data_IF_338892604189
#
_entry.id   IF_338892604189
#
_cell.length_a   1.000
_cell.length_b   1.000
_cell.length_c   1.000
_cell.angle_alpha   90.00
_cell.angle_beta   90.00
_cell.angle_gamma   90.00
#
_symmetry.space_group_name_H-M   'P 1'
#
loop_
_entity.id
_entity.type
_entity.pdbx_description
1 polymer ?
#
# COMPACT_ATOMS: atom_id res chain seq x y z
N UNK A 1 -36.08 4.91 10.90
CA UNK A 1 -35.65 5.76 12.21
C UNK A 1 -34.35 6.35 12.60
N UNK A 2 -33.74 7.28 12.32
CA UNK A 2 -32.24 7.56 12.84
C UNK A 2 -32.01 7.51 13.77
N UNK A 3 -31.89 5.59 13.77
CA UNK A 3 -30.98 5.21 14.40
C UNK A 3 -29.62 5.69 14.61
N UNK A 4 -29.51 6.53 16.34
CA UNK A 4 -27.99 6.51 16.71
C UNK A 4 -27.60 5.01 16.45
N UNK A 5 -26.38 4.68 15.30
CA UNK A 5 -25.55 3.21 15.67
C UNK A 5 -25.10 3.43 17.30
N UNK A 6 -25.56 2.27 17.88
CA UNK A 6 -25.59 2.10 18.98
C UNK A 6 -23.96 2.85 20.08
N UNK A 7 -23.55 2.50 21.17
CA UNK A 7 -23.16 2.76 22.08
C UNK A 7 -21.40 2.80 21.79
N UNK A 8 -20.86 4.28 21.34
CA UNK A 8 -19.67 4.36 20.51
C UNK A 8 -18.69 3.58 20.83
N UNK A 9 -18.44 2.55 19.53
CA UNK A 9 -17.43 1.14 20.13
C UNK A 9 -16.04 1.82 20.82
N UNK A 10 -15.91 1.27 21.89
CA UNK A 10 -14.50 1.79 22.58
C UNK A 10 -13.50 1.26 21.20
N UNK A 11 -14.04 0.24 20.71
CA UNK A 11 -12.90 -0.04 18.75
C UNK A 11 -12.65 1.20 18.30
N UNK A 12 -13.62 1.72 17.79
CA UNK A 12 -13.74 2.89 16.99
C UNK A 12 -12.59 4.05 17.39
N UNK A 13 -13.10 4.13 19.30
CA UNK A 13 -12.09 5.57 19.38
C UNK A 13 -10.53 4.78 19.56
N UNK A 14 -10.41 3.83 19.66
CA UNK A 14 -9.13 2.60 19.85
C UNK A 14 -8.36 3.15 18.30
N UNK A 15 -9.23 2.94 17.36
CA UNK A 15 -9.09 3.42 15.78
C UNK A 15 -8.12 4.25 15.39
N UNK A 16 -8.94 5.65 16.03
CA UNK A 16 -8.95 6.79 16.30
C UNK A 16 -7.24 7.17 16.77
N UNK A 17 -7.29 6.54 17.90
CA UNK A 17 -6.00 7.07 18.39
C UNK A 17 -4.61 6.58 18.09
N UNK A 18 -4.67 5.06 17.68
CA UNK A 18 -3.54 4.22 16.94
C UNK A 18 -3.67 4.53 15.65
N UNK A 19 -4.72 4.81 14.79
CA UNK A 19 -4.64 5.34 13.49
C UNK A 19 -3.46 6.76 13.64
N UNK A 20 -3.96 7.55 15.02
CA UNK A 20 -3.39 8.88 14.42
C UNK A 20 -2.03 8.71 15.01
N UNK A 21 -1.58 7.91 16.01
CA UNK A 21 -0.29 7.81 15.83
C UNK A 21 0.69 7.12 15.34
N UNK A 22 -0.05 5.90 14.36
CA UNK A 22 0.88 5.71 13.42
C UNK A 22 0.96 6.50 12.06
N UNK A 23 0.13 7.81 11.94
CA UNK A 23 0.16 8.45 10.86
C UNK A 23 1.53 9.42 11.11
N UNK A 24 1.31 10.37 12.43
CA UNK A 24 2.36 10.94 12.85
C UNK A 24 3.75 10.63 12.68
N UNK A 25 3.86 9.21 13.54
CA UNK A 25 5.11 8.18 13.00
C UNK A 25 5.70 8.13 11.70
N UNK A 26 4.54 7.51 10.84
CA UNK A 26 5.15 7.83 9.39
C UNK A 26 5.14 8.83 8.99
N UNK A 27 4.60 10.00 8.69
CA UNK A 27 4.99 11.23 8.40
C UNK A 27 6.09 11.56 9.01
N UNK A 28 6.40 11.59 10.18
CA UNK A 28 7.65 12.18 10.39
C UNK A 28 9.12 11.24 10.13
N UNK A 29 9.01 9.89 10.08
CA UNK A 29 10.07 9.42 9.36
C UNK A 29 10.41 9.14 7.72
N UNK A 30 9.02 9.70 7.05
CA UNK A 30 9.00 9.40 5.69
C UNK A 30 9.35 10.91 5.15
N UNK A 31 9.23 11.75 6.11
CA UNK A 31 9.84 13.45 5.59
C UNK A 31 11.08 13.34 5.60
N UNK A 32 11.91 12.89 7.16
CA UNK A 32 13.12 12.85 7.53
C UNK A 32 14.36 12.34 6.24
N UNK A 33 13.40 10.78 6.24
CA UNK A 33 13.97 10.17 5.05
C UNK A 33 14.16 10.66 3.56
N UNK A 34 12.94 11.63 3.23
CA UNK A 34 12.90 12.41 2.03
C UNK A 34 13.92 13.27 1.87
N UNK A 35 13.89 14.05 2.85
CA UNK A 35 14.80 15.14 2.85
C UNK A 35 16.03 15.03 3.09
N UNK A 36 16.42 13.80 3.60
CA UNK A 36 17.86 12.93 4.17
C UNK A 36 18.62 12.58 2.75
N UNK A 37 17.59 11.76 1.82
CA UNK A 37 18.45 11.37 0.37
C UNK A 37 18.16 12.51 -0.83
N UNK A 38 16.86 13.50 -0.36
CA UNK A 38 16.88 14.91 -1.33
C UNK A 38 18.18 15.42 -1.54
N UNK A 39 18.56 16.44 -0.05
CA UNK A 39 20.04 16.97 0.37
C UNK A 39 21.60 15.85 0.01
N UNK A 40 21.26 15.07 0.05
CA UNK A 40 22.47 13.97 -0.41
C UNK A 40 22.57 13.47 -1.99
N UNK A 41 23.37 14.30 -2.84
CA UNK A 41 23.13 14.49 -4.09
C UNK A 41 24.15 13.11 -4.80
N UNK A 42 24.73 12.42 -4.09
CA UNK A 42 25.90 11.14 -3.50
C UNK A 42 24.68 10.42 -4.20
N UNK A 43 23.68 10.08 -3.07
CA UNK A 43 22.46 9.27 -3.02
C UNK A 43 21.45 9.41 -3.57
N UNK A 44 20.88 10.53 -4.37
CA UNK A 44 20.43 11.03 -5.39
C UNK A 44 20.30 10.21 -7.21
N UNK A 45 21.57 10.60 -7.23
CA UNK A 45 22.16 9.96 -8.75
C UNK A 45 21.77 8.50 -9.11
N UNK A 46 22.22 7.81 -7.94
CA UNK A 46 22.21 6.62 -8.55
C UNK A 46 22.00 4.88 -7.64
N UNK A 47 20.75 5.21 -6.24
CA UNK A 47 20.47 3.70 -6.16
C UNK A 47 19.03 4.20 -4.95
N UNK A 48 18.47 5.54 -4.91
CA UNK A 48 17.41 5.43 -4.12
C UNK A 48 16.24 5.87 -4.67
N UNK A 49 15.98 5.97 -6.10
CA UNK A 49 14.99 6.57 -6.36
C UNK A 49 13.56 6.01 -6.06
N UNK A 50 13.33 4.55 -6.38
CA UNK A 50 12.39 3.91 -5.77
C UNK A 50 12.03 4.17 -4.07
N UNK A 51 12.82 3.98 -3.44
CA UNK A 51 12.58 4.54 -2.12
C UNK A 51 12.47 5.82 -1.92
N UNK A 52 12.45 6.96 -2.27
CA UNK A 52 12.39 8.45 -2.39
C UNK A 52 10.52 8.66 -3.37
N UNK A 53 10.72 7.91 -3.70
CA UNK A 53 9.22 7.50 -4.47
C UNK A 53 8.51 6.89 -3.37
N UNK A 54 9.09 5.57 -2.70
CA UNK A 54 8.18 5.06 -1.40
C UNK A 54 8.05 6.14 -0.57
N UNK A 55 8.84 7.01 -0.27
CA UNK A 55 8.28 7.96 0.33
C UNK A 55 7.52 8.93 0.69
N UNK A 56 7.46 9.27 -0.90
CA UNK A 56 6.33 10.41 -1.32
C UNK A 56 5.05 9.41 -0.95
N UNK A 57 4.57 8.68 -1.39
CA UNK A 57 3.51 7.61 -1.17
C UNK A 57 3.05 7.95 0.26
N UNK A 58 4.01 7.41 0.82
CA UNK A 58 3.80 7.37 2.37
C UNK A 58 3.48 8.49 3.14
N UNK A 59 3.78 9.71 2.83
CA UNK A 59 3.70 10.40 2.95
C UNK A 59 2.06 11.18 3.08
N UNK A 60 1.61 10.97 1.75
CA UNK A 60 0.33 11.09 0.73
C UNK A 60 -0.83 10.11 1.74
N UNK A 61 -0.17 8.87 1.61
CA UNK A 61 -1.12 7.81 2.62
C UNK A 61 -1.24 8.24 4.04
N UNK A 62 -0.25 8.36 4.60
CA UNK A 62 -0.60 9.44 5.77
C UNK A 62 -1.10 10.21 6.35
N UNK A 63 -1.24 11.03 5.40
CA UNK A 63 -1.90 12.92 5.36
C UNK A 63 -3.34 12.33 4.65
N UNK A 64 -3.71 11.82 3.70
CA UNK A 64 -5.03 11.70 3.18
C UNK A 64 -5.63 10.86 4.32
N UNK A 65 -5.20 9.56 4.72
CA UNK A 65 -6.07 8.49 5.39
C UNK A 65 -5.96 8.82 6.78
N UNK A 66 -5.11 9.79 7.37
CA UNK A 66 -5.86 9.99 9.10
C UNK A 66 -6.70 10.89 9.10
N UNK A 67 -7.45 12.09 8.05
CA UNK A 67 -8.82 12.39 8.06
C UNK A 67 -10.21 11.76 7.60
N UNK A 68 -9.85 10.78 6.88
CA UNK A 68 -10.81 9.47 6.55
C UNK A 68 -11.13 8.84 7.78
N UNK A 69 -9.87 8.34 8.79
CA UNK A 69 -10.19 7.82 10.16
C UNK A 69 -10.89 8.70 11.09
N UNK A 70 -10.23 9.73 11.13
CA UNK A 70 -10.23 10.54 12.26
C UNK A 70 -11.31 11.67 12.03
N UNK A 71 -11.73 11.99 11.05
CA UNK A 71 -13.06 13.03 11.11
C UNK A 71 -14.33 12.24 10.54
N UNK A 72 -14.01 11.21 9.86
CA UNK A 72 -15.11 9.77 10.17
C UNK A 72 -15.78 9.97 11.62
N UNK A 73 -14.89 9.80 12.53
CA UNK A 73 -14.93 8.95 14.17
C UNK A 73 -15.53 10.24 14.39
N UNK A 74 -14.88 11.86 14.36
CA UNK A 74 -15.04 12.83 15.15
C UNK A 74 -16.36 13.36 15.04
N UNK A 75 -16.77 13.36 13.75
CA UNK A 75 -18.08 14.12 13.23
C UNK A 75 -19.37 13.38 14.40
N UNK A 76 -19.18 11.74 14.32
CA UNK A 76 -19.73 11.07 14.86
C UNK A 76 -19.99 10.92 16.53
N UNK A 77 -18.43 11.47 17.26
CA UNK A 77 -18.39 11.22 18.42
C UNK A 77 -18.83 13.09 19.08
N UNK A 78 -18.33 13.92 18.33
CA UNK A 78 -18.89 15.57 18.62
C UNK A 78 -20.41 15.72 18.48
N UNK A 79 -21.93 14.60 17.36
CA UNK A 79 -22.48 15.05 16.59
C UNK A 79 -22.44 16.66 16.00
N UNK A 80 -21.02 16.88 15.64
CA UNK A 80 -20.64 18.44 14.84
C UNK A 80 -21.22 18.03 13.08
N UNK A 81 -22.72 19.07 13.26
CA UNK A 81 -23.07 18.79 12.04
C UNK A 81 -22.15 19.61 10.99
N UNK A 82 -21.89 20.39 11.34
CA UNK A 82 -21.17 21.66 9.89
C UNK A 82 -19.97 20.67 9.40
N UNK A 83 -19.16 20.21 10.97
CA UNK A 83 -17.85 19.28 10.38
C UNK A 83 -18.01 18.45 9.58
N UNK A 84 -19.36 17.65 9.61
CA UNK A 84 -19.87 16.48 8.49
C UNK A 84 -20.10 17.04 7.21
N UNK A 85 -20.93 18.12 7.30
CA UNK A 85 -21.65 18.63 5.66
C UNK A 85 -20.08 19.19 5.27
N UNK A 86 -18.89 19.64 5.90
CA UNK A 86 -17.84 20.26 5.34
C UNK A 86 -16.79 18.94 4.61
N UNK A 87 -16.75 17.93 5.68
CA UNK A 87 -15.83 16.40 5.46
C UNK A 87 -16.32 15.80 3.99
N UNK A 88 -17.95 15.98 4.17
CA UNK A 88 -18.32 14.70 2.82
C UNK A 88 -17.93 15.02 1.52
N UNK A 89 -17.63 16.36 0.78
CA UNK A 89 -17.42 16.46 -0.38
C UNK A 89 -16.10 16.08 -0.63
N UNK A 90 -14.99 15.70 0.37
CA UNK A 90 -13.39 15.42 0.63
C UNK A 90 -13.59 13.80 0.83
N UNK A 91 -14.23 13.34 1.37
CA UNK A 91 -14.35 11.32 1.84
C UNK A 91 -14.02 11.20 0.39
N UNK A 92 -14.64 11.12 -0.60
CA UNK A 92 -14.17 10.18 -1.36
C UNK A 92 -12.91 10.73 -2.15
N UNK A 93 -12.78 11.53 -2.31
CA UNK A 93 -11.13 11.87 -2.80
C UNK A 93 -10.08 11.41 -1.92
N UNK A 94 -10.42 11.64 -0.57
CA UNK A 94 -9.31 11.16 0.12
C UNK A 94 -8.89 9.51 0.05
N UNK A 95 -10.62 8.87 0.42
CA UNK A 95 -10.43 7.56 0.18
C UNK A 95 -9.78 6.91 -1.44
N UNK A 96 -9.82 7.48 -2.41
CA UNK A 96 -9.41 6.80 -3.58
C UNK A 96 -7.72 7.04 -3.34
N UNK A 97 -7.94 8.55 -3.21
CA UNK A 97 -6.21 8.82 -3.29
C UNK A 97 -5.40 8.32 -2.49
N UNK A 98 -5.71 7.52 -1.39
CA UNK A 98 -5.05 6.46 -0.21
C UNK A 98 -5.05 5.83 -1.01
N UNK A 99 -5.75 5.02 -1.53
CA UNK A 99 -6.08 3.69 -2.16
C UNK A 99 -5.28 3.55 -3.37
N UNK A 100 -5.31 4.68 -4.06
CA UNK A 100 -3.98 4.65 -5.55
C UNK A 100 -2.45 4.38 -4.59
N UNK A 101 -2.41 4.78 -4.00
CA UNK A 101 -1.75 5.64 -3.19
C UNK A 101 -0.78 4.46 -3.10
N UNK A 102 -1.47 3.73 -2.04
CA UNK A 102 -1.09 1.95 -1.16
C UNK A 102 -0.55 1.47 -2.69
N UNK A 103 -1.65 0.81 -3.51
CA UNK A 103 -1.44 0.34 -4.65
C UNK A 103 -0.04 0.50 -5.27
N UNK A 104 0.07 1.79 -5.43
CA UNK A 104 1.30 1.99 -6.37
C UNK A 104 2.63 1.94 -5.54
N UNK A 105 2.06 2.15 -4.40
CA UNK A 105 3.70 1.60 -3.19
C UNK A 105 4.06 0.46 -3.04
N UNK A 106 3.53 -0.43 -3.21
CA UNK A 106 2.54 -1.96 -3.09
C UNK A 106 3.59 -2.44 -4.20
N UNK A 107 3.33 -1.63 -5.77
CA UNK A 107 3.93 -2.02 -7.14
C UNK A 107 5.71 -1.42 -7.11
N UNK A 108 5.75 -0.46 -6.21
CA UNK A 108 7.22 0.28 -5.92
C UNK A 108 7.80 -0.90 -5.52
N UNK A 109 7.45 -1.67 -4.32
CA UNK A 109 8.31 -2.73 -3.62
C UNK A 109 8.29 -3.72 -4.00
N UNK A 110 7.39 -4.60 -5.13
CA UNK A 110 7.87 -5.09 -5.82
C UNK A 110 8.90 -4.62 -6.96
N UNK A 111 9.11 -3.46 -7.43
CA UNK A 111 10.02 -3.44 -8.26
C UNK A 111 11.48 -3.23 -7.32
N UNK A 112 11.47 -2.70 -6.13
CA UNK A 112 12.65 -2.48 -5.46
C UNK A 112 13.32 -4.14 -5.25
N UNK A 113 12.29 -4.93 -5.05
CA UNK A 113 12.45 -6.74 -4.96
C UNK A 113 13.12 -7.44 -5.72
N UNK A 114 12.51 -7.02 -7.07
CA UNK A 114 13.23 -7.23 -8.18
C UNK A 114 14.48 -6.85 -8.49
N UNK A 115 14.61 -5.59 -7.91
CA UNK A 115 16.06 -4.97 -8.60
C UNK A 115 16.58 -5.69 -7.29
N UNK A 116 16.58 -6.07 -6.27
CA UNK A 116 17.78 -6.80 -5.55
C UNK A 116 17.68 -8.04 -6.08
N UNK A 117 16.75 -8.62 -6.30
CA UNK A 117 16.96 -10.00 -7.07
C UNK A 117 18.03 -9.91 -8.57
N UNK A 118 18.16 -8.58 -9.40
CA UNK A 118 19.15 -8.96 -9.90
C UNK A 118 20.18 -8.53 -9.98
N UNK A 119 19.99 -8.10 -8.53
CA UNK A 119 21.38 -7.22 -7.77
C UNK A 119 22.01 -8.75 -7.29
N UNK A 120 21.25 -9.50 -6.48
CA UNK A 120 21.84 -10.84 -6.01
C UNK A 120 22.50 -12.23 -6.84
N UNK A 121 21.57 -11.83 -8.01
CA UNK A 121 22.16 -13.17 -9.03
C UNK A 121 23.40 -12.32 -10.13
N UNK A 122 23.68 -11.18 -9.90
CA UNK A 122 24.42 -10.07 -10.90
C UNK A 122 23.97 -10.26 -12.33
N UNK A 123 22.69 -10.18 -12.73
CA UNK A 123 22.16 -10.30 -14.17
C UNK A 123 22.72 -9.26 -14.80
N UNK A 124 23.10 -9.43 -16.08
CA UNK A 124 23.50 -8.58 -17.29
C UNK A 124 22.60 -7.44 -17.57
N UNK A 125 21.35 -7.46 -17.22
CA UNK A 125 19.93 -6.55 -17.73
C UNK A 125 20.06 -5.54 -16.37
N UNK A 126 20.71 -6.06 -15.11
CA UNK A 126 20.16 -4.89 -13.71
C UNK A 126 21.00 -3.48 -14.33
N UNK A 127 21.69 -2.76 -15.22
CA UNK A 127 22.26 -1.48 -15.92
C UNK A 127 20.77 -1.25 -16.62
N UNK A 128 20.18 -1.76 -17.38
CA UNK A 128 19.31 -1.66 -18.04
C UNK A 128 18.05 -0.89 -17.32
N UNK A 129 17.51 -1.95 -16.75
CA UNK A 129 16.96 -1.83 -15.17
C UNK A 129 16.99 -0.63 -14.37
N UNK A 130 17.88 -0.43 -13.89
CA UNK A 130 18.37 0.63 -13.01
C UNK A 130 18.15 2.02 -13.81
N UNK A 131 18.68 2.24 -14.93
CA UNK A 131 18.46 3.31 -16.21
C UNK A 131 17.28 3.71 -16.21
N UNK A 132 16.01 2.80 -16.14
CA UNK A 132 14.70 2.87 -16.36
C UNK A 132 13.88 3.03 -15.18
N UNK A 133 14.50 3.40 -13.98
CA UNK A 133 13.75 3.56 -12.79
C UNK A 133 12.47 4.49 -12.89
N UNK A 134 12.63 5.97 -13.49
CA UNK A 134 11.83 6.58 -13.41
C UNK A 134 10.61 6.10 -14.37
N UNK A 135 10.78 5.67 -14.96
CA UNK A 135 9.86 5.09 -15.94
C UNK A 135 8.71 3.89 -15.44
N UNK A 136 9.72 2.74 -14.06
CA UNK A 136 8.87 1.93 -14.00
C UNK A 136 8.38 2.57 -12.41
N UNK A 137 8.66 3.64 -11.79
CA UNK A 137 7.91 4.50 -10.74
C UNK A 137 6.73 4.79 -11.51
N UNK A 138 6.37 5.65 -13.07
CA UNK A 138 5.18 5.81 -13.69
C UNK A 138 4.41 4.95 -14.03
N UNK A 139 4.83 3.41 -14.30
CA UNK A 139 4.24 2.51 -14.50
C UNK A 139 3.47 1.53 -13.33
N UNK A 140 4.39 1.75 -11.80
CA UNK A 140 3.77 1.62 -11.17
C UNK A 140 2.10 2.94 -10.53
N UNK A 141 2.32 3.84 -10.52
CA UNK A 141 1.55 4.96 -10.81
C UNK A 141 0.42 4.62 -11.76
N UNK A 142 0.73 4.41 -12.82
CA UNK A 142 -0.61 3.88 -13.68
C UNK A 142 -1.48 3.25 -13.24
N UNK A 143 -0.72 1.91 -12.99
CA UNK A 143 -1.28 0.30 -12.51
C UNK A 143 -2.10 0.88 -11.13
N UNK A 144 -1.44 1.85 -10.38
CA UNK A 144 -2.67 2.48 -9.35
C UNK A 144 -3.94 2.71 -9.67
N UNK A 145 -3.85 3.93 -10.66
CA UNK A 145 -4.57 5.07 -10.96
C UNK A 145 -5.59 3.85 -11.74
N UNK A 146 -5.09 2.99 -13.03
CA UNK A 146 -6.28 2.15 -13.47
C UNK A 146 -6.60 0.96 -12.94
N UNK A 147 -6.48 0.55 -11.28
CA UNK A 147 -7.01 -0.87 -10.57
C UNK A 147 -8.00 0.58 -9.62
N UNK A 148 -7.60 1.43 -9.21
CA UNK A 148 -7.78 2.40 -8.13
C UNK A 148 -8.59 3.59 -8.43
N UNK A 149 -8.12 4.51 -9.37
CA UNK A 149 -8.53 5.67 -9.74
C UNK A 149 -10.03 5.43 -10.36
N UNK A 150 -11.06 4.56 -10.26
CA UNK A 150 -12.45 4.37 -10.83
C UNK A 150 -13.13 4.29 -9.40
N UNK A 151 -12.94 4.40 -8.16
CA UNK A 151 -13.39 4.66 -7.46
C UNK A 151 -13.85 5.72 -7.01
N UNK A 152 -13.14 6.78 -7.90
CA UNK A 152 -14.15 8.67 -7.98
C UNK A 152 -15.03 8.45 -8.30
N UNK A 153 -15.63 7.32 -9.04
CA UNK A 153 -16.98 7.29 -10.07
C UNK A 153 -17.96 6.09 -9.44
N UNK A 154 -17.33 5.26 -8.74
CA UNK A 154 -17.88 4.29 -8.23
C UNK A 154 -18.38 4.52 -7.26
N UNK A 155 -17.92 5.30 -5.87
CA UNK A 155 -18.43 5.45 -4.46
C UNK A 155 -19.21 7.30 -4.65
N UNK A 156 -20.41 7.79 -4.43
CA UNK A 156 -20.58 9.12 -4.73
C UNK A 156 -21.13 8.86 -2.78
N UNK A 157 -22.17 10.11 -2.81
CA UNK A 157 -22.39 10.99 -1.06
C UNK A 157 -23.68 10.78 -1.76
N UNK A 158 -24.40 10.23 -1.22
CA UNK A 158 -25.99 10.50 -0.97
C UNK A 158 -26.85 11.02 0.15
N UNK A 159 -27.73 12.19 -0.38
CA UNK A 159 -28.42 11.87 0.78
C UNK A 159 -29.26 11.25 1.57
N UNK A 160 -29.44 11.10 2.65
CA UNK A 160 -30.43 10.12 3.61
C UNK A 160 -32.11 9.87 3.33
N UNK A 161 -32.78 8.76 2.39
CA UNK A 161 -33.94 9.30 2.36
C UNK A 161 -34.34 8.61 3.72
N UNK A 162 -34.47 8.87 4.64
CA UNK A 162 -34.77 9.35 6.02
C UNK A 162 -35.08 10.65 5.90
N UNK A 163 -36.21 11.70 6.03
CA UNK A 163 -36.67 12.94 6.24
C UNK A 163 -36.11 13.39 7.77
N UNK A 164 -36.68 12.32 8.42
CA UNK A 164 -35.71 12.15 10.07
C UNK A 164 -34.19 12.77 10.42
N UNK A 165 -33.50 12.28 9.49
CA UNK A 165 -32.06 12.68 9.27
C UNK A 165 -31.13 14.10 8.93
N UNK A 166 -32.65 14.79 8.07
CA UNK A 166 -32.13 15.76 7.47
C UNK A 166 -31.95 17.32 9.02
N UNK A 167 -30.38 17.58 8.83
CA UNK A 167 -29.84 18.27 9.84
C UNK A 167 -29.30 17.50 11.14
N UNK A 168 -28.82 15.92 10.54
CA UNK A 168 -27.96 15.26 11.62
C UNK A 168 -27.00 14.94 10.62
N UNK A 169 -25.52 13.99 11.68
CA UNK A 169 -24.65 13.60 11.06
C UNK A 169 -24.51 12.90 9.70
N UNK A 170 -26.23 11.76 10.51
CA UNK A 170 -26.26 10.65 9.14
C UNK A 170 -26.80 11.47 7.70
N UNK A 171 -27.01 12.56 7.53
CA UNK A 171 -27.47 13.52 6.68
C UNK A 171 -27.39 13.19 5.72
N UNK A 172 -26.06 12.35 5.36
CA UNK A 172 -25.41 11.86 4.21
C UNK A 172 -24.94 10.59 4.54
N UNK A 173 -24.99 9.65 3.52
CA UNK A 173 -23.88 8.37 3.44
C UNK A 173 -23.61 8.06 2.34
N UNK A 174 -22.52 7.27 2.35
CA UNK A 174 -21.49 6.55 0.57
C UNK A 174 -22.09 5.53 0.42
N UNK A 175 -22.16 5.47 -0.48
CA UNK A 175 -22.76 4.23 -1.64
C UNK A 175 -22.24 4.20 -3.37
N UNK A 176 -22.49 2.93 -3.59
CA UNK A 176 -21.98 2.31 -4.39
C UNK A 176 -22.53 3.22 -5.92
N UNK A 177 -22.36 3.80 -6.82
CA UNK A 177 -23.09 3.70 -8.18
C UNK A 177 -23.59 3.18 -8.88
N UNK A 178 -24.76 3.61 -9.64
CA UNK A 178 -25.32 2.33 -10.75
C UNK A 178 -24.60 1.72 -11.72
N UNK A 179 -23.18 2.41 -11.85
CA UNK A 179 -22.12 1.96 -12.71
C UNK A 179 -21.78 0.42 -12.10
N UNK A 180 -21.41 0.34 -11.34
CA UNK A 180 -20.92 -1.10 -10.51
C UNK A 180 -22.14 -1.90 -10.34
N UNK A 181 -23.69 -1.90 -11.32
CA UNK A 181 -24.22 -2.78 -11.50
C UNK A 181 -24.35 -3.49 -12.80
N UNK A 182 -23.47 -3.14 -13.81
CA UNK A 182 -23.24 -3.80 -14.84
C UNK A 182 -22.16 -4.51 -15.03
N UNK A 183 -22.24 -5.88 -15.68
CA UNK A 183 -21.49 -7.19 -15.44
C UNK A 183 -20.31 -6.71 -15.92
N UNK A 184 -19.85 -6.07 -16.87
CA UNK A 184 -18.47 -5.60 -17.56
C UNK A 184 -18.05 -4.88 -16.14
N UNK A 185 -18.34 -3.93 -15.60
CA UNK A 185 -17.77 -2.91 -14.81
C UNK A 185 -17.61 -3.52 -13.29
N UNK A 186 -18.83 -3.98 -12.51
CA UNK A 186 -19.02 -4.67 -11.26
C UNK A 186 -18.13 -5.48 -11.23
N UNK A 187 -18.94 -6.90 -12.23
CA UNK A 187 -18.09 -8.32 -12.22
C UNK A 187 -17.01 -8.61 -12.48
N UNK A 188 -16.52 -8.36 -14.07
CA UNK A 188 -15.20 -8.45 -14.72
C UNK A 188 -14.08 -7.56 -14.26
N UNK A 189 -14.42 -6.19 -14.11
CA UNK A 189 -13.13 -5.04 -13.80
C UNK A 189 -13.07 -5.19 -12.15
N UNK A 190 -14.41 -4.80 -11.35
CA UNK A 190 -14.55 -4.31 -10.09
C UNK A 190 -13.73 -5.77 -9.24
N UNK A 191 -14.13 -6.64 -9.95
CA UNK A 191 -13.90 -7.72 -8.79
C UNK A 191 -12.82 -8.61 -9.26
N UNK A 192 -13.04 -9.16 -10.77
CA UNK A 192 -11.65 -10.09 -11.30
C UNK A 192 -10.67 -9.29 -11.31
N UNK A 193 -10.33 -8.34 -12.04
CA UNK A 193 -9.23 -7.71 -12.94
C UNK A 193 -8.52 -6.99 -11.16
N UNK A 194 -9.51 -6.42 -10.35
CA UNK A 194 -9.04 -5.79 -9.64
C UNK A 194 -8.44 -6.35 -8.57
N UNK A 195 -9.12 -7.36 -8.16
CA UNK A 195 -8.34 -8.05 -7.15
C UNK A 195 -7.32 -9.05 -7.07
N UNK A 196 -7.27 -9.57 -8.56
CA UNK A 196 -6.24 -10.14 -8.69
C UNK A 196 -4.76 -8.89 -9.37
N UNK A 197 -5.63 -8.04 -9.79
CA UNK A 197 -3.81 -6.52 -9.97
C UNK A 197 -3.76 -6.30 -8.62
N UNK A 198 -4.63 -5.70 -7.14
CA UNK A 198 -4.30 -5.23 -5.95
C UNK A 198 -4.20 -6.36 -5.36
N UNK A 199 -4.42 -7.31 -4.82
CA UNK A 199 -4.48 -7.75 -3.60
C UNK A 199 -3.14 -9.58 -4.31
N UNK A 200 -3.40 -10.16 -5.23
CA UNK A 200 -3.07 -11.53 -5.54
C UNK A 200 -1.74 -11.34 -5.98
N UNK A 201 -1.58 -10.98 -7.60
CA UNK A 201 -0.46 -10.42 -8.06
C UNK A 201 0.78 -9.54 -7.08
N UNK A 202 0.41 -8.44 -6.60
CA UNK A 202 1.86 -8.21 -5.49
C UNK A 202 1.93 -9.07 -4.60
N UNK A 203 1.40 -10.12 -4.01
CA UNK A 203 1.47 -10.74 -3.11
C UNK A 203 2.28 -11.94 -3.78
N UNK A 204 2.01 -12.89 -4.61
CA UNK A 204 3.12 -13.84 -5.19
C UNK A 204 3.98 -13.61 -5.91
N UNK A 205 4.13 -12.36 -6.89
CA UNK A 205 5.73 -11.73 -7.32
C UNK A 205 6.47 -11.25 -6.07
N UNK A 206 5.97 -10.36 -4.67
CA UNK A 206 6.73 -10.40 -3.95
C UNK A 206 7.59 -11.39 -3.16
N UNK A 207 6.39 -12.61 -2.55
CA UNK A 207 6.94 -14.04 -2.08
C UNK A 207 7.87 -14.63 -3.11
N UNK A 208 7.58 -14.66 -4.22
CA UNK A 208 8.60 -15.61 -5.05
C UNK A 208 9.65 -14.35 -5.55
N UNK A 209 9.61 -13.32 -6.07
CA UNK A 209 10.71 -12.52 -5.66
C UNK A 209 11.95 -12.46 -4.43
N UNK A 210 11.26 -12.68 -3.61
CA UNK A 210 11.60 -12.53 -2.09
C UNK A 210 12.34 -14.14 -2.03
N UNK A 211 11.98 -15.19 -2.16
CA UNK A 211 11.89 -16.60 -2.28
C UNK A 211 13.34 -16.57 -2.92
N UNK A 212 13.39 -16.31 -3.89
CA UNK A 212 14.51 -16.62 -4.63
C UNK A 212 15.91 -15.76 -4.49
N UNK A 213 15.51 -14.32 -3.92
CA UNK A 213 16.42 -13.67 -3.38
C UNK A 213 17.54 -15.03 -2.30
N UNK A 214 16.75 -15.44 -1.16
CA UNK A 214 17.18 -16.10 -0.02
C UNK A 214 17.55 -17.81 -0.99
N UNK A 215 17.10 -17.96 -1.76
CA UNK A 215 17.64 -19.16 -2.52
C UNK A 215 18.94 -18.81 -3.00
N UNK A 216 19.15 -18.16 -4.02
CA UNK A 216 20.61 -17.72 -3.82
C UNK A 216 21.60 -17.35 -3.47
N UNK A 217 21.16 -16.69 -1.99
CA UNK A 217 22.19 -16.24 -0.83
C UNK A 217 22.47 -17.51 -0.40
N UNK A 218 21.55 -18.13 -0.47
CA UNK A 218 22.27 -19.76 0.18
C UNK A 218 23.32 -20.47 -0.16
N UNK A 219 22.83 -20.50 -1.93
CA UNK A 219 23.61 -21.03 -2.86
C UNK A 219 24.70 -20.27 -2.71
N UNK A 220 25.24 -19.13 -2.62
CA UNK A 220 26.51 -18.52 -2.55
C UNK A 220 27.45 -18.30 -1.65
N UNK A 221 26.48 -19.06 0.11
CA UNK A 221 27.01 -18.95 1.61
C UNK A 221 27.59 -20.69 1.03
N UNK A 222 27.16 -21.58 0.40
CA UNK A 222 27.09 -22.91 0.17
C UNK A 222 28.81 -22.55 -0.38
N UNK A 223 29.05 -22.47 -1.52
CA UNK A 223 30.02 -22.13 -2.54
C UNK A 223 31.15 -21.62 -1.56
N UNK A 224 30.78 -20.54 -1.17
CA UNK A 224 32.32 -19.92 -0.54
C UNK A 224 32.48 -20.57 1.14
N UNK A 225 31.58 -21.35 1.84
CA UNK A 225 32.20 -22.28 2.89
C UNK A 225 32.57 -23.64 2.15
N UNK A 226 32.86 -24.08 0.54
CA UNK A 226 33.08 -25.20 0.41
C UNK A 226 34.65 -24.66 -0.13
N UNK A 227 34.89 -23.24 -0.43
CA UNK A 227 36.08 -22.59 -0.80
C UNK A 227 36.90 -22.24 0.27
N UNK A 228 37.82 -23.69 1.08
CA UNK A 228 38.25 -22.99 2.16
C UNK A 228 39.60 -22.45 1.81
N UNK A 229 39.81 -21.17 1.56
CA UNK A 229 41.22 -20.35 1.86
C UNK A 229 40.73 -19.11 2.78
N UNK A 230 41.16 -19.34 4.09
CA UNK A 230 41.32 -18.75 5.11
C UNK A 230 41.70 -16.79 4.78
N UNK A 231 42.49 -16.29 4.34
CA UNK A 231 43.44 -15.29 4.42
C UNK A 231 42.97 -14.46 3.93
N UNK A 232 42.42 -14.35 2.17
CA UNK A 232 41.98 -13.62 1.36
C UNK A 232 40.62 -13.15 1.62
N UNK A 233 39.84 -13.92 2.66
CA UNK A 233 38.42 -13.86 2.35
C UNK A 233 38.27 -12.73 3.54
N UNK A 234 38.55 -12.14 4.63
CA UNK A 234 38.63 -11.02 5.81
C UNK A 234 37.88 -10.06 5.15
N UNK A 235 38.74 -9.36 4.09
CA UNK A 235 38.89 -8.08 3.42
C UNK A 235 37.13 -7.73 2.76
N UNK A 236 37.51 -9.17 1.61
CA UNK A 236 36.44 -9.20 0.70
C UNK A 236 34.62 -9.16 1.32
N UNK A 237 35.35 -9.94 2.56
CA UNK A 237 33.66 -10.00 3.69
C UNK A 237 33.21 -8.75 4.25
N UNK A 238 34.03 -7.96 4.64
CA UNK A 238 33.60 -7.08 5.45
C UNK A 238 32.95 -5.65 4.70
N UNK A 239 33.42 -5.87 2.97
CA UNK A 239 32.75 -4.86 2.10
C UNK A 239 30.83 -5.61 1.88
N UNK A 240 31.05 -7.54 1.69
CA UNK A 240 29.71 -7.92 1.45
C UNK A 240 28.59 -7.86 2.72
N UNK A 241 29.98 -7.65 4.10
CA UNK A 241 28.42 -7.53 4.94
C UNK A 241 27.67 -6.21 5.20
N UNK A 242 28.03 -5.37 4.87
CA UNK A 242 26.78 -3.97 4.89
C UNK A 242 25.65 -4.47 3.79
N UNK A 243 26.24 -5.20 2.57
CA UNK A 243 25.28 -5.52 1.43
C UNK A 243 24.37 -6.36 1.80
N UNK A 244 24.88 -7.52 2.48
CA UNK A 244 24.07 -8.74 3.22
C UNK A 244 23.06 -7.91 4.21
N UNK A 245 23.73 -7.02 4.62
CA UNK A 245 22.96 -6.40 6.06
C UNK A 245 21.94 -5.75 5.53
N UNK A 246 22.18 -5.09 4.43
CA UNK A 246 21.07 -3.83 3.16
C UNK A 246 19.76 -5.31 2.79
N UNK A 247 20.35 -6.16 2.26
CA UNK A 247 19.54 -6.50 1.51
C UNK A 247 18.41 -7.78 2.42
N UNK A 248 19.31 -8.09 3.70
CA UNK A 248 18.52 -8.88 5.38
C UNK A 248 17.14 -7.81 5.32
N UNK A 249 17.84 -6.32 5.64
CA UNK A 249 16.77 -5.75 6.11
C UNK A 249 15.79 -5.71 5.09
N UNK A 250 16.04 -5.38 3.30
CA UNK A 250 14.90 -5.27 2.91
C UNK A 250 13.98 -6.75 2.44
N UNK A 251 14.78 -8.02 2.73
CA UNK A 251 13.82 -8.93 3.08
C UNK A 251 13.30 -8.46 3.91
N UNK A 252 13.45 -8.35 4.98
CA UNK A 252 12.64 -8.35 6.12
C UNK A 252 11.54 -7.56 5.66
N UNK A 253 11.77 -6.33 5.34
CA UNK A 253 10.62 -5.44 4.69
C UNK A 253 9.36 -6.03 3.96
N UNK A 254 9.78 -7.01 3.35
CA UNK A 254 9.21 -7.61 2.34
C UNK A 254 8.53 -8.70 3.06
N UNK A 255 8.69 -9.38 4.11
CA UNK A 255 8.34 -10.18 4.82
C UNK A 255 7.55 -9.85 5.92
N UNK A 256 7.80 -8.81 5.91
CA UNK A 256 6.32 -7.56 7.11
C UNK A 256 5.35 -7.53 6.27
N UNK A 257 5.54 -6.90 4.99
CA UNK A 257 4.16 -6.55 4.13
C UNK A 257 3.77 -8.25 4.14
N UNK A 258 4.62 -9.29 3.64
CA UNK A 258 3.53 -10.31 3.16
C UNK A 258 2.88 -10.62 4.22
N UNK A 259 3.52 -11.17 5.55
CA UNK A 259 2.92 -11.13 6.87
C UNK A 259 1.33 -10.04 6.66
N UNK A 260 1.59 -8.70 6.97
CA UNK A 260 0.61 -7.67 6.68
C UNK A 260 -0.60 -7.87 5.54
N UNK A 261 -0.24 -8.47 4.72
CA UNK A 261 -1.22 -9.04 3.51
C UNK A 261 -1.94 -9.88 3.50
N UNK A 262 -1.61 -11.04 4.07
CA UNK A 262 -1.75 -12.62 4.22
C UNK A 262 -3.40 -12.98 5.20
N UNK A 263 -3.53 -12.09 5.16
CA UNK A 263 -5.33 -12.16 5.80
C UNK A 263 -6.30 -11.28 5.01
N UNK A 264 -5.47 -10.58 4.80
CA UNK A 264 -6.05 -9.30 3.04
C UNK A 264 -6.36 -10.43 1.77
N UNK A 265 -5.21 -10.90 1.42
CA UNK A 265 -5.35 -12.39 0.71
C UNK A 265 -6.28 -13.55 0.79
N UNK A 266 -6.47 -14.05 2.06
CA UNK A 266 -7.29 -15.25 2.67
C UNK A 266 -8.80 -14.25 2.65
N UNK A 267 -9.14 -13.46 3.48
CA UNK A 267 -10.50 -12.95 3.27
C UNK A 267 -10.46 -12.37 1.25
N UNK A 268 -10.22 -11.98 0.69
CA UNK A 268 -10.22 -11.97 -0.97
C UNK A 268 -10.68 -13.39 -1.15
N UNK A 269 -9.87 -14.39 -1.44
CA UNK A 269 -9.81 -15.38 -1.74
C UNK A 269 -10.98 -16.32 -1.03
N UNK A 270 -11.64 -15.86 0.11
CA UNK A 270 -12.84 -16.26 0.39
C UNK A 270 -14.29 -15.61 -0.33
N UNK A 271 -13.99 -14.16 -0.67
CA UNK A 271 -15.01 -13.38 -1.17
C UNK A 271 -14.92 -13.98 -2.61
N UNK A 272 -14.20 -14.78 -3.23
CA UNK A 272 -13.65 -15.28 -4.11
C UNK A 272 -14.73 -16.57 -4.64
N UNK A 273 -14.31 -17.63 -3.28
CA UNK A 273 -15.55 -18.79 -3.21
C UNK A 273 -17.08 -18.50 -3.28
N UNK A 274 -17.52 -17.56 -2.36
CA UNK A 274 -18.89 -16.75 -1.92
C UNK A 274 -19.08 -15.94 -3.00
N UNK A 275 -19.06 -16.02 -4.38
CA UNK A 275 -19.48 -15.06 -5.72
C UNK A 275 -21.06 -15.12 -5.30
N UNK A 276 -21.65 -16.57 -5.70
CA UNK A 276 -23.05 -16.12 -5.14
C UNK A 276 -23.97 -15.74 -3.82
N UNK A 277 -23.32 -15.54 -3.17
CA UNK A 277 -23.92 -15.22 -1.93
C UNK A 277 -24.21 -12.89 -1.95
N UNK A 278 -22.94 -12.95 -3.16
CA UNK A 278 -23.03 -11.63 -3.00
C UNK A 278 -23.77 -10.69 -4.38
N UNK A 279 -23.75 -11.47 -5.69
CA UNK A 279 -24.34 -10.98 -6.45
C UNK A 279 -26.21 -11.46 -6.45
N UNK A 280 -26.44 -12.00 -4.86
CA UNK A 280 -27.96 -12.22 -4.43
C UNK A 280 -28.50 -10.79 -3.72
N UNK A 281 -27.62 -9.61 -3.74
CA UNK A 281 -27.91 -8.71 -2.91
C UNK A 281 -27.89 -7.37 -3.56
#
# INVERSE_FOLDING_TARGET
MCEEDGPKSTISFAMVIAGSLISIVSISNNVLLFISLIRNNRCFKCYFHFILALCFFDIIISVCYMPVILVDSLKDWTKWIELARAWWPFFVYGLAMTHVCMTTACYILIAVAYERYLITIRSYTLKQFQKRRSWWCFACLSIGILTKGGMLMELDVFPSPDITCKNTVMEYFVDVTEITKSVWYGTIYKFWFRNIATVFLPFFLLLLINLGIVLELRSQMQHAFGNRSRRRFSLRMQSRTNVRQATATMLFICVIYLISNVVNVFITAWEFIDIESLQTR
#
